data_IF_329765752602
#
_entry.id   IF_329765752602
#
_cell.length_a   1.000
_cell.length_b   1.000
_cell.length_c   1.000
_cell.angle_alpha   90.00
_cell.angle_beta   90.00
_cell.angle_gamma   90.00
#
_symmetry.space_group_name_H-M   'P 1'
#
loop_
_entity.id
_entity.type
_entity.pdbx_description
1 polymer ?
#
# COMPACT_ATOMS: atom_id res chain seq x y z
N UNK A 1 45.05 -44.92 -31.66
CA UNK A 1 46.21 -46.29 -31.26
C UNK A 1 45.91 -46.41 -30.25
N UNK A 2 45.64 -47.94 -30.34
CA UNK A 2 46.39 -49.18 -29.29
C UNK A 2 46.27 -48.92 -28.27
N UNK A 3 45.70 -49.71 -27.46
CA UNK A 3 46.04 -51.00 -27.42
C UNK A 3 45.62 -51.98 -25.83
N UNK A 4 44.56 -53.10 -25.60
CA UNK A 4 45.19 -54.16 -25.87
C UNK A 4 45.81 -54.71 -23.97
N UNK A 5 45.62 -55.70 -23.42
CA UNK A 5 44.74 -57.39 -23.43
C UNK A 5 44.70 -57.19 -21.93
N UNK A 6 43.37 -57.89 -21.74
CA UNK A 6 43.63 -59.60 -21.50
C UNK A 6 43.98 -60.11 -20.11
N UNK A 7 43.46 -61.22 -19.36
CA UNK A 7 43.51 -62.42 -19.00
C UNK A 7 43.00 -62.90 -17.55
N UNK A 8 42.05 -62.96 -17.47
CA UNK A 8 42.03 -64.94 -17.69
C UNK A 8 43.00 -65.30 -16.54
N UNK A 9 42.01 -66.12 -15.20
CA UNK A 9 42.14 -67.75 -15.14
C UNK A 9 41.34 -67.82 -14.53
N UNK A 10 40.45 -68.95 -14.33
CA UNK A 10 39.49 -69.93 -13.78
C UNK A 10 40.43 -70.67 -12.77
N UNK A 11 40.01 -71.57 -11.41
CA UNK A 11 40.18 -72.08 -10.96
C UNK A 11 39.05 -72.80 -9.88
N UNK A 12 38.88 -73.95 -10.74
CA UNK A 12 37.46 -74.76 -9.85
C UNK A 12 38.10 -75.65 -8.42
N UNK A 13 37.69 -76.02 -7.50
CA UNK A 13 37.68 -76.96 -6.90
C UNK A 13 36.40 -77.44 -6.19
N UNK A 14 35.48 -78.37 -6.63
CA UNK A 14 34.58 -79.36 -5.87
C UNK A 14 34.77 -80.16 -4.55
N UNK A 15 33.98 -80.60 -4.39
CA UNK A 15 33.38 -81.96 -3.37
C UNK A 15 33.17 -81.32 -2.03
N UNK A 16 32.57 -81.70 -0.89
CA UNK A 16 31.34 -83.30 -0.87
C UNK A 16 31.01 -82.51 0.23
N UNK A 17 29.44 -83.19 0.02
CA UNK A 17 28.33 -83.42 0.69
C UNK A 17 28.12 -84.31 1.91
N UNK A 18 27.74 -83.92 3.47
CA UNK A 18 27.20 -85.05 4.28
C UNK A 18 25.59 -84.48 4.47
N UNK A 19 24.46 -85.17 4.58
CA UNK A 19 23.46 -85.33 4.77
C UNK A 19 23.45 -85.68 6.13
N UNK A 20 21.95 -85.23 6.65
CA UNK A 20 21.12 -85.70 7.79
C UNK A 20 20.46 -84.94 8.99
N UNK A 21 19.82 -84.52 8.86
CA UNK A 21 18.71 -84.38 9.95
C UNK A 21 17.61 -82.83 10.19
N UNK A 22 16.33 -83.53 9.32
CA UNK A 22 15.11 -83.09 10.15
C UNK A 22 15.04 -83.14 11.10
N UNK A 23 14.02 -82.06 12.06
CA UNK A 23 13.04 -82.29 12.45
C UNK A 23 11.73 -81.30 12.28
N UNK A 24 10.75 -81.13 11.96
CA UNK A 24 9.38 -80.53 12.04
C UNK A 24 9.51 -78.84 12.24
N UNK A 25 8.55 -78.69 11.32
CA UNK A 25 8.20 -77.63 11.32
C UNK A 25 7.07 -77.04 13.05
N UNK A 26 7.95 -75.89 13.35
CA UNK A 26 6.92 -74.98 13.82
C UNK A 26 6.64 -73.60 13.53
N UNK A 27 5.42 -73.83 13.07
CA UNK A 27 4.72 -72.84 12.44
C UNK A 27 4.80 -71.46 13.21
N UNK A 28 5.63 -70.60 13.49
CA UNK A 28 5.72 -69.55 14.54
C UNK A 28 4.86 -68.32 13.84
N UNK A 29 3.81 -68.23 13.74
CA UNK A 29 2.98 -67.39 13.67
C UNK A 29 3.59 -66.30 14.24
N UNK A 30 4.21 -65.11 13.45
CA UNK A 30 4.46 -64.08 13.57
C UNK A 30 3.05 -63.04 13.90
N UNK A 31 2.80 -63.11 14.87
CA UNK A 31 1.81 -62.00 15.26
C UNK A 31 2.91 -60.89 15.29
N UNK A 32 2.52 -60.16 13.86
CA UNK A 32 2.74 -58.63 13.76
C UNK A 32 2.46 -58.05 14.52
N UNK A 33 2.04 -57.65 15.88
CA UNK A 33 1.56 -56.74 16.29
C UNK A 33 2.43 -55.30 16.04
N UNK A 34 1.72 -54.72 14.86
CA UNK A 34 1.91 -53.21 14.44
C UNK A 34 2.05 -52.50 16.18
N UNK A 35 3.36 -52.35 16.19
CA UNK A 35 3.49 -51.45 17.08
C UNK A 35 2.68 -49.54 17.26
N UNK A 36 1.77 -49.60 17.82
CA UNK A 36 1.38 -48.22 17.77
C UNK A 36 1.87 -47.26 18.02
N UNK A 37 1.72 -46.57 16.77
CA UNK A 37 2.81 -45.22 16.51
C UNK A 37 2.11 -44.19 17.34
N UNK A 38 2.81 -43.55 18.39
CA UNK A 38 2.67 -42.06 18.95
C UNK A 38 2.21 -40.88 17.66
N UNK A 39 1.23 -40.57 18.01
CA UNK A 39 1.14 -39.55 16.84
C UNK A 39 0.49 -38.35 17.39
N UNK A 40 0.59 -36.93 17.12
CA UNK A 40 0.28 -35.59 17.12
C UNK A 40 -1.22 -35.39 16.22
N UNK A 41 -2.21 -34.96 16.22
CA UNK A 41 -3.10 -34.76 15.20
C UNK A 41 -3.36 -32.95 15.23
N UNK A 42 -3.63 -33.12 14.22
CA UNK A 42 -4.28 -31.56 14.07
C UNK A 42 -5.54 -31.78 13.37
N UNK A 43 -7.12 -31.54 14.00
CA UNK A 43 -8.00 -31.30 13.68
C UNK A 43 -8.35 -30.58 11.99
N UNK A 44 -9.38 -30.41 11.48
CA UNK A 44 -8.92 -30.24 9.99
C UNK A 44 -10.46 -29.32 9.86
N UNK A 45 -11.40 -30.11 10.75
CA UNK A 45 -12.43 -29.39 10.83
C UNK A 45 -12.73 -27.79 11.67
N UNK A 46 -11.55 -27.20 11.83
CA UNK A 46 -11.52 -25.71 11.98
C UNK A 46 -11.06 -25.16 10.70
N UNK A 47 -11.70 -24.41 9.76
CA UNK A 47 -10.87 -23.99 9.22
C UNK A 47 -9.98 -23.06 9.41
N UNK A 48 -8.60 -22.81 9.44
CA UNK A 48 -7.69 -21.96 9.50
C UNK A 48 -8.13 -21.28 8.01
N UNK A 49 -8.75 -20.29 8.07
CA UNK A 49 -8.83 -19.56 6.72
C UNK A 49 -7.80 -18.36 7.30
N UNK A 50 -6.69 -18.82 6.93
CA UNK A 50 -5.27 -18.43 6.83
C UNK A 50 -5.61 -17.74 5.35
N UNK A 51 -6.71 -16.45 4.94
CA UNK A 51 -5.63 -15.82 4.14
C UNK A 51 -4.47 -14.77 4.51
N UNK A 52 -3.43 -15.41 3.83
CA UNK A 52 -1.99 -14.79 3.83
C UNK A 52 -2.50 -13.24 4.45
N UNK A 53 -2.11 -12.93 5.91
CA UNK A 53 -2.11 -11.69 5.84
C UNK A 53 -0.81 -10.69 5.35
N UNK A 54 -1.17 -9.60 3.99
CA UNK A 54 -0.59 -9.03 3.54
C UNK A 54 0.14 -7.89 4.36
N UNK A 55 1.50 -7.94 4.33
CA UNK A 55 2.34 -7.48 4.93
C UNK A 55 3.04 -6.24 3.96
N UNK A 56 3.05 -5.20 4.09
CA UNK A 56 3.20 -3.92 3.27
C UNK A 56 3.83 -2.69 4.25
N UNK A 57 4.52 -1.74 3.28
CA UNK A 57 5.01 -0.62 3.91
C UNK A 57 4.72 0.68 3.49
N UNK A 58 5.04 1.72 4.07
CA UNK A 58 4.78 2.54 3.55
C UNK A 58 5.31 3.75 4.26
N UNK A 59 4.54 5.57 3.44
CA UNK A 59 4.81 6.56 4.23
C UNK A 59 3.54 7.25 5.10
N UNK A 60 3.46 7.72 5.89
CA UNK A 60 2.70 8.92 6.74
C UNK A 60 2.49 9.67 5.70
N UNK A 61 0.79 10.09 5.55
CA UNK A 61 0.57 11.28 4.81
C UNK A 61 -0.80 11.82 4.98
N UNK A 62 -1.02 13.05 4.65
CA UNK A 62 -2.57 13.53 4.69
C UNK A 62 -3.47 13.10 3.56
N UNK A 63 -5.04 13.41 3.86
CA UNK A 63 -5.39 13.33 2.69
C UNK A 63 -5.45 14.86 1.83
N UNK A 64 -5.39 15.87 2.37
CA UNK A 64 -5.11 17.18 1.88
C UNK A 64 -3.60 18.14 1.87
N UNK A 65 -2.65 17.14 0.95
CA UNK A 65 -1.58 18.07 1.14
C UNK A 65 -2.02 18.52 -0.24
N UNK A 66 -1.52 19.92 -0.88
CA UNK A 66 -1.46 21.19 -1.29
C UNK A 66 -0.40 22.18 -1.31
N UNK A 67 0.20 22.14 -2.95
CA UNK A 67 1.01 23.01 -2.97
C UNK A 67 0.79 23.85 -3.41
N UNK A 68 0.55 25.01 -2.94
CA UNK A 68 0.87 26.13 -3.15
C UNK A 68 1.69 26.95 -3.92
N UNK A 69 0.82 28.00 -5.12
CA UNK A 69 1.76 29.00 -5.53
C UNK A 69 1.09 30.11 -5.60
N UNK A 70 1.87 31.65 -5.80
CA UNK A 70 1.35 32.55 -6.58
C UNK A 70 0.81 32.74 -8.11
N UNK A 71 -0.62 33.06 -7.97
CA UNK A 71 -1.17 32.94 -9.50
C UNK A 71 -0.43 34.52 -10.39
N UNK A 72 -0.10 35.14 -9.75
CA UNK A 72 1.09 36.16 -10.75
C UNK A 72 2.99 35.85 -10.59
N UNK A 73 3.18 35.94 -11.59
CA UNK A 73 4.52 36.22 -11.66
C UNK A 73 4.97 37.03 -11.10
N UNK A 74 6.41 36.59 -10.52
CA UNK A 74 7.03 37.50 -9.71
C UNK A 74 8.24 37.40 -9.14
N UNK A 75 9.21 38.51 -8.30
CA UNK A 75 9.83 38.05 -7.51
C UNK A 75 9.73 38.19 -6.12
N UNK A 76 9.61 36.87 -5.53
CA UNK A 76 9.41 36.24 -3.88
C UNK A 76 10.11 37.27 -3.06
N UNK A 77 9.43 38.42 -2.15
CA UNK A 77 9.97 39.15 -1.57
C UNK A 77 10.35 38.91 -0.19
N UNK A 78 9.34 37.99 0.34
CA UNK A 78 9.37 37.42 1.69
C UNK A 78 8.61 35.52 1.93
N UNK A 79 9.08 34.57 2.16
CA UNK A 79 8.34 33.49 2.89
C UNK A 79 8.47 33.74 4.44
N UNK A 80 6.87 33.98 5.11
CA UNK A 80 6.52 34.21 6.77
C UNK A 80 6.52 32.93 7.49
N UNK A 81 6.77 31.65 6.77
CA UNK A 81 6.78 30.11 7.72
C UNK A 81 8.50 29.42 6.65
N UNK A 82 8.37 28.75 8.00
CA UNK A 82 9.57 27.59 7.99
C UNK A 82 8.70 25.83 8.02
N UNK A 83 9.32 25.82 7.69
CA UNK A 83 9.00 23.83 6.91
C UNK A 83 9.14 23.23 8.70
N UNK A 84 7.79 22.48 8.65
CA UNK A 84 7.53 22.40 10.41
C UNK A 84 6.45 23.23 10.89
N UNK A 85 6.18 24.80 10.64
CA UNK A 85 5.71 25.74 11.10
C UNK A 85 4.06 24.79 11.07
N UNK A 86 3.21 25.38 12.53
CA UNK A 86 1.63 25.55 12.01
C UNK A 86 1.30 26.56 11.88
N UNK A 87 0.17 26.61 10.23
CA UNK A 87 -0.31 27.30 9.48
C UNK A 87 -2.11 27.75 10.43
N UNK A 88 -2.83 28.46 9.84
CA UNK A 88 -4.29 29.26 10.06
C UNK A 88 -4.82 29.09 8.66
N UNK A 89 -5.33 28.70 8.61
CA UNK A 89 -6.21 28.77 6.91
C UNK A 89 -6.55 30.73 7.34
N UNK A 90 -6.24 31.19 6.24
CA UNK A 90 -6.35 32.10 5.49
C UNK A 90 -5.03 33.04 5.90
N UNK A 91 -4.36 32.20 6.60
CA UNK A 91 -2.72 32.95 6.88
C UNK A 91 -1.66 33.46 5.72
N UNK A 92 -1.52 34.57 6.21
CA UNK A 92 -0.23 35.01 4.68
C UNK A 92 0.55 33.61 5.04
N UNK A 93 1.28 33.22 3.72
CA UNK A 93 2.84 32.34 4.06
C UNK A 93 3.84 33.08 3.22
N UNK A 94 3.04 33.80 2.34
CA UNK A 94 4.70 34.45 1.52
C UNK A 94 3.77 35.25 0.83
N UNK A 95 4.50 36.36 0.41
CA UNK A 95 4.53 37.79 -0.58
C UNK A 95 5.66 37.67 -1.77
N UNK A 96 5.07 38.49 -2.73
CA UNK A 96 6.09 39.27 -3.73
C UNK A 96 6.10 40.53 -3.56
N UNK A 97 7.12 40.46 -4.27
CA UNK A 97 7.67 41.96 -4.17
C UNK A 97 6.69 43.02 -4.39
N UNK A 98 5.84 43.91 -3.66
CA UNK A 98 4.99 44.68 -4.00
C UNK A 98 5.23 45.88 -4.91
N UNK A 99 6.33 46.22 -5.60
CA UNK A 99 6.68 47.35 -6.29
C UNK A 99 5.78 47.13 -7.23
N UNK A 100 6.58 46.38 -8.67
CA UNK A 100 5.52 46.47 -9.86
C UNK A 100 4.22 45.94 -9.86
N UNK A 101 3.97 45.24 -8.90
CA UNK A 101 2.21 45.13 -8.72
C UNK A 101 1.60 46.43 -8.60
N UNK A 102 2.02 46.93 -7.63
CA UNK A 102 1.39 48.30 -7.40
C UNK A 102 1.58 49.08 -8.36
N UNK A 103 3.19 49.66 -9.09
CA UNK A 103 2.82 50.57 -10.09
C UNK A 103 1.70 50.14 -11.10
N UNK A 104 1.32 48.84 -11.30
CA UNK A 104 0.57 48.24 -12.87
C UNK A 104 -0.77 48.90 -11.83
N UNK A 105 -0.80 48.69 -10.71
CA UNK A 105 -2.42 49.01 -9.35
C UNK A 105 -2.55 50.65 -10.32
N UNK A 106 -1.60 51.25 -9.76
CA UNK A 106 -1.59 53.20 -10.05
C UNK A 106 -1.60 53.58 -11.84
N UNK A 107 -0.76 52.84 -12.44
CA UNK A 107 -1.09 53.05 -13.60
C UNK A 107 -2.56 52.48 -14.31
N UNK A 108 -3.52 51.37 -14.02
CA UNK A 108 -4.84 51.04 -14.36
C UNK A 108 -5.64 52.49 -13.53
N UNK A 109 -5.46 52.78 -12.25
CA UNK A 109 -6.11 53.99 -11.49
C UNK A 109 -6.07 55.22 -12.42
N UNK A 110 -4.65 55.58 -12.76
CA UNK A 110 -4.79 56.98 -13.78
C UNK A 110 -5.43 56.92 -14.74
N UNK A 111 -5.77 55.33 -15.19
CA UNK A 111 -6.52 55.35 -16.83
C UNK A 111 -7.81 55.71 -16.24
N UNK A 112 -8.42 54.57 -15.41
CA UNK A 112 -9.51 55.25 -15.06
C UNK A 112 -9.66 56.53 -14.81
N UNK A 113 -9.13 57.09 -13.92
CA UNK A 113 -9.88 58.67 -13.44
C UNK A 113 -9.58 59.12 -14.94
N UNK A 114 -8.53 59.30 -15.60
CA UNK A 114 -8.81 59.90 -16.96
C UNK A 114 -10.13 59.74 -18.03
N UNK A 115 -10.20 58.17 -18.17
CA UNK A 115 -11.56 57.63 -18.74
C UNK A 115 -12.62 58.32 -18.13
N UNK A 116 -13.17 58.45 -16.69
CA UNK A 116 -13.94 59.12 -15.89
C UNK A 116 -13.91 60.59 -16.36
N UNK A 117 -12.87 61.30 -16.74
CA UNK A 117 -12.86 62.70 -16.77
C UNK A 117 -13.35 62.78 -18.53
N UNK A 118 -13.34 62.49 -19.09
CA UNK A 118 -13.34 62.28 -20.48
C UNK A 118 -15.12 62.01 -20.65
N UNK A 119 -15.87 61.33 -19.98
CA UNK A 119 -16.86 60.62 -19.67
C UNK A 119 -17.90 61.69 -18.98
N UNK A 120 -17.39 62.25 -18.96
CA UNK A 120 -17.78 63.31 -17.65
C UNK A 120 -18.47 64.46 -18.89
N UNK A 121 -16.80 64.93 -19.28
CA UNK A 121 -17.14 65.92 -20.24
C UNK A 121 -18.05 65.26 -21.71
N UNK A 122 -17.72 64.47 -22.17
CA UNK A 122 -18.86 64.28 -23.27
C UNK A 122 -20.13 64.01 -22.70
N UNK A 123 -20.75 63.42 -21.68
CA UNK A 123 -22.03 63.76 -21.16
C UNK A 123 -22.51 65.11 -21.09
N UNK A 124 -21.93 65.93 -20.67
CA UNK A 124 -22.08 67.21 -20.56
C UNK A 124 -22.36 67.76 -21.66
N UNK A 125 -21.19 67.35 -22.83
CA UNK A 125 -21.54 68.42 -24.26
C UNK A 125 -22.52 67.32 -24.85
N UNK A 126 -23.08 65.88 -24.40
CA UNK A 126 -24.48 65.84 -25.13
C UNK A 126 -25.52 66.21 -24.78
N UNK A 127 -25.76 66.64 -23.61
CA UNK A 127 -26.49 67.86 -22.70
C UNK A 127 -27.29 68.73 -23.62
N UNK A 128 -25.88 69.36 -24.17
CA UNK A 128 -25.89 70.65 -24.19
C UNK A 128 -26.00 70.71 -25.76
N UNK A 129 -26.28 69.44 -26.53
CA UNK A 129 -26.68 68.68 -27.94
C UNK A 129 -25.62 68.66 -28.58
N UNK A 130 -24.04 69.34 -28.05
CA UNK A 130 -23.03 69.60 -28.90
C UNK A 130 -22.08 68.03 -28.86
N UNK A 131 -22.09 67.28 -28.43
CA UNK A 131 -22.01 66.18 -28.46
C UNK A 131 -23.07 64.81 -28.73
N UNK A 132 -22.39 63.79 -30.24
CA UNK A 132 -23.86 62.76 -30.60
C UNK A 132 -23.84 61.63 -29.74
N UNK A 133 -25.05 61.01 -29.70
CA UNK A 133 -25.16 59.77 -28.66
C UNK A 133 -24.07 58.51 -29.01
N UNK A 134 -23.39 58.50 -30.28
CA UNK A 134 -21.93 57.47 -30.13
C UNK A 134 -21.00 58.01 -29.78
N UNK A 135 -20.59 59.25 -29.72
CA UNK A 135 -19.59 60.04 -28.60
C UNK A 135 -19.50 59.51 -27.78
N UNK A 136 -20.79 59.51 -26.43
CA UNK A 136 -21.86 59.63 -25.41
C UNK A 136 -21.12 58.01 -25.09
N UNK A 137 -21.50 57.14 -25.98
CA UNK A 137 -21.65 55.26 -25.56
C UNK A 137 -20.16 55.04 -26.12
N UNK A 138 -19.33 55.80 -26.58
CA UNK A 138 -18.01 55.16 -26.36
C UNK A 138 -16.82 55.74 -25.67
N UNK A 139 -17.41 57.40 -25.25
CA UNK A 139 -16.98 57.38 -24.06
C UNK A 139 -17.25 56.92 -22.70
N UNK A 140 -18.80 56.07 -22.57
CA UNK A 140 -18.81 55.25 -21.36
C UNK A 140 -18.31 53.67 -21.52
N UNK A 141 -18.19 53.29 -22.69
CA UNK A 141 -17.43 52.12 -23.13
C UNK A 141 -15.85 52.21 -22.80
N UNK A 142 -15.06 53.28 -22.90
CA UNK A 142 -14.04 53.16 -22.47
C UNK A 142 -13.70 53.81 -21.32
N UNK A 143 -15.05 54.45 -20.33
CA UNK A 143 -15.05 54.60 -18.64
C UNK A 143 -14.86 52.89 -18.46
N UNK A 144 -15.50 52.28 -18.59
CA UNK A 144 -16.36 50.63 -18.46
C UNK A 144 -15.01 49.35 -18.10
N UNK A 145 -14.14 49.96 -19.63
CA UNK A 145 -12.83 48.99 -19.69
C UNK A 145 -11.55 49.59 -18.39
N UNK A 146 -11.66 50.69 -18.48
CA UNK A 146 -10.88 51.52 -17.52
C UNK A 146 -10.82 50.84 -15.64
N UNK A 147 -12.28 51.01 -15.79
CA UNK A 147 -12.82 50.38 -14.51
C UNK A 147 -12.71 48.63 -14.30
N UNK A 148 -12.95 48.02 -15.51
CA UNK A 148 -12.23 46.43 -15.13
C UNK A 148 -10.83 46.34 -15.36
N UNK A 149 -9.63 47.12 -15.77
CA UNK A 149 -8.20 47.23 -15.95
C UNK A 149 -8.32 47.30 -14.49
N UNK A 150 -8.47 48.38 -13.89
CA UNK A 150 -8.57 48.42 -12.23
C UNK A 150 -9.01 47.59 -11.01
N UNK A 151 -10.23 46.88 -11.24
CA UNK A 151 -10.30 45.55 -11.06
C UNK A 151 -9.47 44.99 -11.15
N UNK A 152 -9.00 44.34 -12.45
CA UNK A 152 -8.11 43.19 -12.83
C UNK A 152 -6.47 43.71 -11.73
N UNK A 153 -6.13 44.59 -12.01
CA UNK A 153 -5.03 44.98 -11.01
C UNK A 153 -4.93 44.87 -9.77
N UNK A 154 -6.31 45.11 -9.09
CA UNK A 154 -6.85 45.16 -7.53
C UNK A 154 -6.50 43.72 -7.43
N UNK A 155 -7.00 42.62 -8.11
CA UNK A 155 -7.03 41.53 -8.02
C UNK A 155 -5.75 40.56 -8.12
N UNK A 156 -4.96 41.38 -9.01
CA UNK A 156 -3.40 40.80 -9.46
C UNK A 156 -2.86 40.86 -8.02
N UNK A 157 -2.65 42.15 -7.19
CA UNK A 157 -2.54 42.51 -6.23
C UNK A 157 -2.45 41.69 -5.27
N UNK A 158 -3.83 41.42 -4.95
CA UNK A 158 -4.65 40.58 -3.64
C UNK A 158 -3.87 39.09 -3.85
N UNK A 159 -3.95 38.89 -5.20
CA UNK A 159 -3.41 37.54 -5.34
C UNK A 159 -1.91 37.69 -5.52
N UNK A 160 -1.17 38.48 -5.18
CA UNK A 160 0.03 38.35 -5.06
C UNK A 160 1.11 37.71 -3.51
N UNK A 161 0.03 37.63 -3.04
CA UNK A 161 0.19 36.45 -1.85
C UNK A 161 -0.10 35.08 -1.52
N UNK A 162 0.70 34.02 -1.19
CA UNK A 162 -0.39 32.96 -0.87
C UNK A 162 -0.59 33.06 0.69
N UNK A 163 -1.76 32.16 0.47
CA UNK A 163 -2.41 32.04 1.99
C UNK A 163 -2.44 30.69 2.40
N UNK A 164 -2.89 30.26 3.08
CA UNK A 164 -3.20 28.77 3.69
C UNK A 164 -4.31 28.64 3.24
N UNK A 165 -5.24 27.43 2.77
CA UNK A 165 -6.27 26.96 1.72
C UNK A 165 -6.53 26.22 3.58
N UNK A 166 -6.21 26.09 4.06
CA UNK A 166 -6.32 24.96 5.20
C UNK A 166 -5.38 25.63 6.69
N UNK A 167 -6.23 24.60 7.76
CA UNK A 167 -5.38 24.97 9.45
C UNK A 167 -4.50 23.38 8.71
N UNK A 168 -3.25 23.66 9.54
CA UNK A 168 -2.37 22.56 8.73
C UNK A 168 -0.63 22.72 9.85
N UNK A 169 0.11 22.39 8.47
CA UNK A 169 1.80 22.57 8.93
C UNK A 169 2.14 22.79 7.00
N UNK A 170 3.49 23.38 7.47
CA UNK A 170 4.52 23.46 6.43
C UNK A 170 5.32 22.19 6.08
N UNK A 171 4.80 21.50 5.44
CA UNK A 171 5.71 20.29 4.90
C UNK A 171 7.11 20.61 4.37
N UNK A 172 7.19 21.71 3.08
CA UNK A 172 8.64 21.66 2.57
C UNK A 172 8.44 22.98 2.12
N UNK A 173 9.56 23.96 1.47
CA UNK A 173 9.88 25.01 1.16
C UNK A 173 10.30 24.77 -0.10
N UNK A 174 9.64 25.11 -1.46
CA UNK A 174 9.94 24.48 -2.78
C UNK A 174 11.01 25.87 -3.61
N UNK A 175 10.58 27.15 -2.88
CA UNK A 175 11.34 28.17 -3.54
C UNK A 175 11.83 28.94 -2.10
N UNK A 176 13.15 30.05 -3.08
CA UNK A 176 13.58 30.70 -1.92
C UNK A 176 13.22 31.91 -2.00
N UNK A 177 13.61 33.11 -0.87
CA UNK A 177 13.40 34.49 -0.86
C UNK A 177 14.37 35.01 -2.45
N UNK A 178 13.89 36.03 -3.03
CA UNK A 178 14.51 36.69 -4.04
C UNK A 178 14.57 35.93 -5.24
N UNK A 179 13.84 34.35 -5.67
CA UNK A 179 13.59 33.94 -6.60
C UNK A 179 12.32 34.96 -7.25
N UNK A 180 12.71 34.96 -8.64
CA UNK A 180 11.52 35.01 -9.38
C UNK A 180 11.05 33.54 -9.80
N UNK A 181 9.14 33.71 -9.71
CA UNK A 181 8.53 32.70 -9.73
C UNK A 181 7.51 32.86 -11.06
N UNK A 182 7.33 32.25 -11.95
CA UNK A 182 6.42 31.60 -12.83
C UNK A 182 4.71 31.61 -12.35
N UNK A 183 3.51 32.49 -12.60
CA UNK A 183 2.08 31.80 -12.11
C UNK A 183 2.35 30.52 -12.05
N UNK A 184 1.68 29.98 -11.09
CA UNK A 184 1.30 28.39 -11.03
C UNK A 184 2.73 27.05 -10.60
N UNK A 185 4.05 28.27 -10.51
CA UNK A 185 5.19 27.39 -9.98
C UNK A 185 4.73 27.24 -8.35
N UNK A 186 5.48 26.14 -8.04
CA UNK A 186 4.81 25.35 -6.49
C UNK A 186 6.09 25.97 -5.54
N UNK A 187 5.42 26.83 -4.64
CA UNK A 187 6.51 27.50 -3.78
C UNK A 187 6.30 27.00 -2.31
N UNK A 188 5.04 26.63 -2.03
CA UNK A 188 4.88 25.65 -0.49
C UNK A 188 4.38 24.49 -0.33
N UNK A 189 4.64 23.81 0.41
CA UNK A 189 3.70 22.34 0.29
C UNK A 189 3.35 22.33 1.98
N UNK A 190 1.84 22.32 1.55
CA UNK A 190 1.24 22.25 3.10
C UNK A 190 -0.23 21.17 3.21
N UNK A 191 0.38 20.82 4.53
CA UNK A 191 -1.24 19.84 4.86
C UNK A 191 -2.65 20.25 5.95
N UNK A 192 -3.40 19.85 5.96
CA UNK A 192 -4.36 20.15 6.46
C UNK A 192 -4.20 19.19 7.88
N UNK A 193 -2.78 18.24 8.56
CA UNK A 193 -2.61 17.57 9.16
C UNK A 193 -3.86 17.44 10.34
N UNK A 194 -3.92 19.34 10.93
CA UNK A 194 -4.60 19.39 12.26
C UNK A 194 -6.28 19.01 12.32
N UNK A 195 -6.77 18.52 11.18
CA UNK A 195 -8.06 17.27 10.55
C UNK A 195 -7.85 16.37 10.88
N UNK A 196 -6.55 15.92 11.42
CA UNK A 196 -6.40 14.13 11.57
C UNK A 196 -6.87 13.34 10.91
N UNK A 197 -6.71 13.22 9.69
CA UNK A 197 -7.04 12.58 8.68
C UNK A 197 -5.43 11.96 8.14
N UNK A 198 -4.96 11.22 9.44
CA UNK A 198 -3.74 10.66 8.71
C UNK A 198 -3.71 9.08 8.09
N UNK A 199 -3.30 9.04 7.20
CA UNK A 199 -2.92 7.87 5.93
C UNK A 199 -1.71 7.37 6.21
N UNK A 200 -1.79 5.84 6.18
CA UNK A 200 -0.16 5.52 5.91
C UNK A 200 -0.90 4.72 4.01
N UNK A 201 0.00 5.64 3.41
CA UNK A 201 0.15 5.12 1.99
C UNK A 201 1.06 3.87 1.49
N UNK A 202 0.78 2.74 1.34
CA UNK A 202 1.93 1.95 1.10
C UNK A 202 1.51 1.40 -0.50
N UNK A 203 2.83 0.78 -0.65
CA UNK A 203 2.77 0.38 -2.30
C UNK A 203 2.53 -0.78 -2.38
N UNK A 204 2.04 -1.53 -3.04
CA UNK A 204 1.12 -2.88 -3.11
C UNK A 204 1.76 -3.49 -4.40
N UNK A 205 2.01 -4.69 -4.75
CA UNK A 205 1.90 -5.45 -6.27
C UNK A 205 0.49 -5.81 -6.78
N UNK A 206 0.82 -6.10 -7.94
CA UNK A 206 -0.41 -6.54 -8.87
C UNK A 206 -1.50 -7.19 -7.86
N UNK A 207 -0.53 -8.85 -7.43
CA UNK A 207 -1.41 -9.47 -6.55
C UNK A 207 -2.03 -8.85 -5.14
N UNK A 208 -0.93 -8.08 -4.65
CA UNK A 208 -1.64 -7.84 -3.51
C UNK A 208 -2.54 -6.77 -3.73
N UNK A 209 -2.53 -5.85 -4.58
CA UNK A 209 -3.77 -5.09 -5.00
C UNK A 209 -4.89 -5.89 -5.11
N UNK A 210 -5.15 -7.11 -6.08
CA UNK A 210 -6.08 -7.67 -6.33
C UNK A 210 -6.85 -8.60 -5.61
N UNK A 211 -6.13 -9.16 -3.99
CA UNK A 211 -6.51 -9.43 -3.20
C UNK A 211 -6.62 -8.17 -1.93
N UNK A 212 -6.57 -7.27 -1.90
CA UNK A 212 -6.86 -6.42 -1.08
C UNK A 212 -8.28 -5.64 -1.62
N UNK A 213 -9.79 -5.57 -0.27
CA UNK A 213 -10.74 -4.66 -0.79
C UNK A 213 -10.76 -3.84 -0.03
N UNK A 214 -11.53 -2.56 -0.33
CA UNK A 214 -11.44 -1.37 0.61
C UNK A 214 -12.63 -1.61 1.75
N UNK A 215 -11.99 -0.93 2.94
CA UNK A 215 -12.70 -1.28 4.31
C UNK A 215 -12.33 -2.69 5.01
N UNK A 216 -11.24 -3.14 4.07
CA UNK A 216 -10.25 -4.46 4.80
C UNK A 216 -9.35 -3.65 6.04
N UNK A 217 -9.20 -4.60 7.35
CA UNK A 217 -8.92 -4.23 8.61
C UNK A 217 -7.82 -3.73 8.27
N UNK A 218 -6.61 -3.75 9.39
CA UNK A 218 -5.23 -3.20 8.99
C UNK A 218 -4.53 -2.94 10.51
N UNK A 219 -3.31 -3.49 10.71
CA UNK A 219 -2.91 -3.18 11.52
C UNK A 219 -1.40 -2.58 11.78
N UNK A 220 -1.27 -1.29 12.01
CA UNK A 220 -0.21 -0.63 11.76
C UNK A 220 0.51 -0.61 12.53
N UNK A 221 2.20 -0.47 12.37
CA UNK A 221 3.11 -0.73 13.07
C UNK A 221 3.94 0.29 12.43
N UNK A 222 4.47 1.55 13.76
CA UNK A 222 5.15 2.77 13.57
C UNK A 222 6.78 2.66 14.25
N UNK A 223 7.35 2.61 13.60
CA UNK A 223 9.04 2.74 13.65
C UNK A 223 9.35 3.55 15.24
N UNK A 224 8.67 4.85 14.72
CA UNK A 224 8.99 5.81 16.08
C UNK A 224 8.55 5.75 17.94
N UNK A 225 7.55 4.47 17.79
CA UNK A 225 6.53 3.85 18.59
C UNK A 225 6.47 2.35 18.53
N UNK A 226 7.76 1.82 19.41
CA UNK A 226 8.13 0.34 19.30
C UNK A 226 6.77 -0.32 19.98
N UNK A 227 6.08 -1.21 19.73
CA UNK A 227 5.67 -2.18 20.75
C UNK A 227 3.88 -1.77 20.93
N UNK A 228 3.59 -0.60 19.77
CA UNK A 228 2.34 -0.09 20.04
C UNK A 228 2.03 -0.16 18.31
N UNK A 229 0.84 -0.84 18.54
CA UNK A 229 -0.01 -1.43 16.81
C UNK A 229 -1.11 -0.26 16.99
N UNK A 230 -1.29 0.30 15.68
CA UNK A 230 -2.35 0.64 15.90
C UNK A 230 -3.56 0.13 14.67
N UNK A 231 -4.89 0.39 15.19
CA UNK A 231 -5.80 -0.10 13.91
C UNK A 231 -5.87 0.91 12.70
N UNK A 232 -6.88 0.05 11.66
CA UNK A 232 -6.59 0.90 10.59
C UNK A 232 -7.63 0.31 9.53
N UNK A 233 -8.06 1.09 8.63
CA UNK A 233 -9.11 0.28 7.28
C UNK A 233 -8.47 0.91 6.01
N UNK A 234 -8.38 -0.22 5.15
CA UNK A 234 -8.19 0.43 3.81
C UNK A 234 -9.08 1.59 3.55
N UNK A 235 -9.17 2.69 3.10
CA UNK A 235 -9.50 3.75 2.51
C UNK A 235 -10.13 4.07 1.23
N UNK A 236 -8.51 3.85 0.62
CA UNK A 236 -8.75 4.16 -0.85
C UNK A 236 -7.93 2.93 -1.42
N UNK A 237 -7.85 2.68 -2.86
CA UNK A 237 -7.07 2.18 -4.00
C UNK A 237 -6.64 2.18 -4.73
N UNK A 238 -5.47 2.56 -5.25
CA UNK A 238 -5.23 3.33 -7.06
C UNK A 238 -5.84 2.51 -7.91
N UNK A 239 -6.69 3.38 -8.79
CA UNK A 239 -6.66 2.36 -10.54
C UNK A 239 -5.90 2.17 -11.06
N UNK A 240 -4.70 3.43 -10.97
CA UNK A 240 -3.41 3.13 -12.25
C UNK A 240 -1.94 2.62 -11.41
N UNK A 241 -1.21 2.49 -11.67
CA UNK A 241 0.42 2.70 -11.52
C UNK A 241 0.98 3.61 -11.28
N UNK A 242 1.36 3.60 -10.59
CA UNK A 242 2.42 4.95 -10.24
C UNK A 242 3.52 4.83 -11.09
N UNK A 243 3.81 5.81 -12.46
CA UNK A 243 4.79 5.78 -12.93
C UNK A 243 6.26 6.19 -12.19
N UNK A 244 6.91 6.71 -11.39
CA UNK A 244 7.41 6.13 -10.85
C UNK A 244 8.01 4.74 -9.95
N UNK A 245 7.14 4.49 -9.24
CA UNK A 245 7.51 3.27 -8.95
C UNK A 245 6.73 1.88 -9.06
N UNK A 246 6.20 1.77 -10.59
CA UNK A 246 5.79 1.11 -10.78
C UNK A 246 4.89 0.05 -10.25
N UNK A 247 4.23 0.48 -9.31
CA UNK A 247 3.26 -0.11 -8.55
C UNK A 247 2.06 0.76 -8.14
N UNK A 248 0.96 0.03 -7.67
CA UNK A 248 -0.20 0.35 -7.14
C UNK A 248 0.05 1.06 -5.82
N UNK A 249 -0.78 1.78 -4.91
CA UNK A 249 -1.37 2.48 -4.21
C UNK A 249 -2.55 1.63 -3.46
N UNK A 250 -2.01 1.97 -2.09
CA UNK A 250 -3.69 2.00 -1.03
C UNK A 250 -3.46 3.01 -0.41
N UNK A 251 -4.21 3.56 0.53
CA UNK A 251 -4.50 4.19 1.60
C UNK A 251 -5.09 3.91 2.54
N UNK A 252 -4.32 3.77 3.99
CA UNK A 252 -4.90 2.94 5.02
C UNK A 252 -5.22 4.06 6.10
N UNK A 253 -6.22 4.05 6.27
CA UNK A 253 -6.68 5.63 7.28
C UNK A 253 -6.98 4.77 8.82
N UNK A 254 -6.15 5.37 9.87
CA UNK A 254 -6.15 5.33 11.08
C UNK A 254 -7.51 5.57 11.29
N UNK A 255 -8.07 4.16 12.40
CA UNK A 255 -9.25 4.69 13.39
C UNK A 255 -8.78 4.42 14.78
N UNK A 256 -9.23 6.19 15.16
CA UNK A 256 -8.56 5.91 16.50
C UNK A 256 -7.85 7.36 17.03
N UNK A 257 -7.24 7.56 18.43
CA UNK A 257 -5.85 8.70 18.10
C UNK A 257 -5.46 8.64 17.70
N UNK A 258 -5.16 10.00 17.14
CA UNK A 258 -3.94 10.09 16.73
C UNK A 258 -2.69 9.75 17.13
N UNK A 259 -1.48 9.18 16.48
CA UNK A 259 -0.33 8.93 17.96
C UNK A 259 0.20 10.20 17.72
N UNK A 260 1.04 10.76 18.89
CA UNK A 260 1.28 12.36 19.00
C UNK A 260 2.95 12.04 18.08
N UNK A 261 3.71 10.44 18.24
CA UNK A 261 4.67 10.54 17.32
C UNK A 261 4.72 10.64 15.56
N UNK A 262 3.70 10.72 15.52
CA UNK A 262 3.91 10.64 13.83
C UNK A 262 3.91 12.02 12.72
N UNK A 263 4.67 11.95 12.33
CA UNK A 263 5.11 12.86 10.70
C UNK A 263 5.12 12.29 9.73
N UNK A 264 4.80 13.48 8.74
CA UNK A 264 4.42 13.55 7.42
C UNK A 264 5.83 13.36 7.12
N UNK A 265 5.90 11.73 6.00
CA UNK A 265 7.06 11.06 5.17
C UNK A 265 7.43 10.28 6.17
N UNK A 266 7.04 10.05 7.66
CA UNK A 266 7.69 8.98 8.26
C UNK A 266 6.74 7.35 7.60
N UNK A 267 8.12 6.29 7.99
CA UNK A 267 7.86 5.07 7.31
C UNK A 267 6.41 4.28 8.11
N UNK A 268 6.10 3.56 7.95
CA UNK A 268 5.30 2.61 9.03
C UNK A 268 5.12 1.10 8.08
N UNK A 269 4.63 0.31 8.94
CA UNK A 269 4.68 -0.88 8.65
C UNK A 269 2.69 -1.54 8.50
N UNK A 270 2.09 -2.20 8.02
CA UNK A 270 0.61 -2.92 7.95
C UNK A 270 0.48 -3.77 7.31
N UNK A 271 0.05 -4.71 8.63
CA UNK A 271 -0.50 -5.88 7.91
C UNK A 271 -2.05 -5.55 7.66
N UNK A 272 -2.23 -6.23 6.57
CA UNK A 272 -3.41 -6.11 6.05
C UNK A 272 -4.23 -7.36 6.41
N UNK A 273 -5.73 -7.81 6.90
CA UNK A 273 -6.45 -8.50 6.70
C UNK A 273 -7.25 -8.49 5.87
N UNK A 274 -7.49 -9.27 4.73
CA UNK A 274 -8.79 -9.23 3.84
C UNK A 274 -9.62 -9.67 4.27
N UNK A 275 -11.21 -9.12 4.24
CA UNK A 275 -12.15 -9.53 4.77
C UNK A 275 -13.41 -10.30 4.22
N UNK A 276 -12.89 -9.98 2.56
CA UNK A 276 -13.42 -10.65 1.29
C UNK A 276 -12.85 -12.01 0.97
N UNK A 277 -13.15 -13.25 1.38
CA UNK A 277 -13.48 -14.28 0.24
C UNK A 277 -15.11 -14.61 1.20
N UNK A 278 -15.91 -14.42 0.47
CA UNK A 278 -17.28 -15.39 0.43
C UNK A 278 -16.82 -16.78 0.80
N UNK A 279 -16.62 -17.12 1.81
CA UNK A 279 -16.53 -18.54 2.13
C UNK A 279 -17.57 -19.19 1.75
N UNK A 280 -17.59 -19.92 0.39
CA UNK A 280 -18.60 -20.56 -0.29
C UNK A 280 -17.52 -21.95 -0.74
N UNK A 281 -16.69 -22.14 -0.25
CA UNK A 281 -15.42 -23.49 -0.52
C UNK A 281 -15.40 -23.99 0.68
N UNK A 282 -15.94 -24.84 0.80
CA UNK A 282 -15.45 -26.08 1.81
C UNK A 282 -14.01 -26.45 1.88
N UNK A 283 -13.50 -25.71 0.94
CA UNK A 283 -11.98 -26.13 0.30
C UNK A 283 -11.24 -25.38 -0.05
N UNK A 284 -11.41 -24.17 1.07
CA UNK A 284 -10.26 -23.50 1.62
C UNK A 284 -8.59 -23.91 1.61
N UNK A 285 -7.44 -22.77 1.54
CA UNK A 285 -5.98 -23.48 1.70
C UNK A 285 -5.96 -23.67 3.09
N UNK A 286 -5.38 -24.89 3.43
CA UNK A 286 -5.11 -25.14 5.03
C UNK A 286 -3.43 -24.85 4.83
N UNK A 287 -3.35 -24.07 6.12
CA UNK A 287 -1.87 -23.65 6.33
C UNK A 287 -1.21 -25.07 7.55
N UNK A 288 -0.62 -25.62 6.86
CA UNK A 288 -0.14 -26.66 7.83
C UNK A 288 1.31 -26.64 8.15
N UNK A 289 1.78 -27.46 9.50
CA UNK A 289 3.13 -27.11 10.18
C UNK A 289 4.33 -27.82 9.00
N UNK A 290 5.26 -27.24 8.83
CA UNK A 290 6.45 -27.80 7.57
C UNK A 290 6.52 -29.23 8.00
N UNK A 291 6.59 -29.55 9.45
CA UNK A 291 7.12 -30.43 9.86
C UNK A 291 6.01 -31.98 9.27
N UNK A 292 4.81 -31.98 8.92
CA UNK A 292 4.16 -32.46 8.61
C UNK A 292 3.95 -32.92 7.30
N UNK A 293 4.70 -32.21 6.61
CA UNK A 293 5.10 -32.30 4.78
C UNK A 293 5.65 -33.40 4.47
N UNK A 294 5.89 -34.25 3.78
CA UNK A 294 6.28 -35.35 3.26
C UNK A 294 7.50 -35.26 1.93
N UNK A 295 8.34 -35.52 1.50
CA UNK A 295 8.74 -35.53 0.04
C UNK A 295 8.15 -34.44 -0.45
N UNK A 296 8.37 -32.89 -0.16
CA UNK A 296 7.87 -32.05 -1.16
C UNK A 296 9.11 -31.94 -2.68
N UNK A 297 8.19 -31.82 -3.23
CA UNK A 297 8.94 -31.73 -4.76
C UNK A 297 7.81 -30.68 -5.68
N UNK A 298 8.42 -29.16 -5.62
CA UNK A 298 8.11 -28.22 -6.75
C UNK A 298 6.40 -27.90 -6.00
N UNK A 299 5.59 -28.16 -6.16
CA UNK A 299 4.45 -27.70 -5.89
C UNK A 299 3.57 -28.63 -5.34
N UNK A 300 4.30 -30.20 -5.46
CA UNK A 300 3.39 -31.33 -4.58
C UNK A 300 4.34 -31.75 -3.27
N UNK A 301 3.57 -32.20 -2.92
CA UNK A 301 4.19 -33.26 -1.17
C UNK A 301 3.08 -34.12 -0.69
N UNK A 302 3.40 -34.86 0.32
CA UNK A 302 2.49 -35.95 0.91
C UNK A 302 2.40 -35.24 2.48
N UNK A 303 1.54 -35.83 2.90
CA UNK A 303 0.98 -35.96 4.17
C UNK A 303 0.32 -36.94 5.02
N UNK A 304 0.32 -37.62 5.76
CA UNK A 304 -0.22 -37.99 6.80
C UNK A 304 -1.52 -37.40 6.97
N UNK A 305 -2.59 -38.49 6.89
CA UNK A 305 -4.62 -38.03 7.35
C UNK A 305 -4.74 -38.75 8.25
N UNK A 306 -5.37 -39.15 9.22
CA UNK A 306 -6.31 -39.97 9.61
C UNK A 306 -7.75 -39.68 9.30
N UNK A 307 -9.22 -40.54 9.44
CA UNK A 307 -10.59 -40.20 9.56
C UNK A 307 -10.85 -40.79 10.92
N UNK A 308 -10.38 -41.89 11.47
CA UNK A 308 -10.97 -42.71 12.69
C UNK A 308 -9.66 -42.42 13.94
N UNK A 309 -9.10 -42.02 13.70
CA UNK A 309 -7.93 -41.85 15.18
C UNK A 309 -7.19 -43.02 14.97
N UNK A 310 -7.59 -43.70 13.99
CA UNK A 310 -6.31 -45.26 14.52
C UNK A 310 -5.79 -46.12 13.25
N UNK A 311 -6.00 -45.31 11.90
CA UNK A 311 -5.21 -45.55 10.50
C UNK A 311 -4.15 -44.38 10.21
N UNK A 312 -3.43 -44.90 9.94
CA UNK A 312 -2.80 -43.53 9.00
C UNK A 312 -2.95 -43.96 7.43
N UNK A 313 -3.38 -42.40 6.41
CA UNK A 313 -3.08 -42.81 5.14
C UNK A 313 -2.59 -41.67 4.44
N UNK A 314 -1.60 -41.92 3.77
CA UNK A 314 -0.51 -41.24 2.77
C UNK A 314 -1.49 -40.29 2.22
N UNK A 315 -1.79 -39.11 1.70
CA UNK A 315 -2.26 -38.13 0.66
C UNK A 315 -1.29 -37.12 0.02
N UNK A 316 -1.52 -36.88 -1.09
CA UNK A 316 -0.86 -36.52 -2.10
C UNK A 316 -1.45 -35.05 -2.07
N UNK A 317 -0.79 -33.72 -1.40
CA UNK A 317 -1.34 -32.43 -1.64
C UNK A 317 -0.73 -31.27 -2.27
N UNK A 318 -1.28 -30.62 -2.71
CA UNK A 318 -0.90 -29.11 -3.75
C UNK A 318 -0.42 -28.19 -3.03
N UNK A 319 0.55 -27.75 -3.12
CA UNK A 319 1.17 -26.81 -2.13
C UNK A 319 1.52 -25.58 -3.13
N UNK A 320 0.68 -24.34 -2.39
CA UNK A 320 0.47 -22.93 -2.91
C UNK A 320 1.12 -22.25 -2.08
N UNK A 321 2.13 -22.24 -1.26
CA UNK A 321 3.18 -21.28 -0.96
C UNK A 321 3.57 -21.81 0.46
N UNK A 322 4.64 -21.10 0.90
CA UNK A 322 5.28 -21.12 2.05
C UNK A 322 5.21 -19.75 2.79
N UNK A 323 5.11 -19.92 4.73
CA UNK A 323 4.33 -18.45 4.91
C UNK A 323 5.00 -18.77 6.51
N UNK A 324 6.62 -18.70 6.75
CA UNK A 324 7.33 -18.51 7.91
C UNK A 324 7.49 -19.94 8.35
N UNK A 325 6.76 -20.75 9.22
CA UNK A 325 6.71 -22.16 9.65
C UNK A 325 5.64 -23.18 9.20
N UNK A 326 5.13 -22.52 8.13
CA UNK A 326 3.49 -23.22 7.48
C UNK A 326 3.88 -23.35 5.95
N UNK A 327 3.20 -24.76 5.37
CA UNK A 327 3.19 -24.65 4.10
C UNK A 327 1.76 -24.42 4.30
N UNK A 328 1.03 -24.17 2.82
CA UNK A 328 -0.04 -23.56 2.38
C UNK A 328 -0.45 -24.91 1.58
N UNK A 329 -1.55 -25.38 1.69
CA UNK A 329 -2.15 -26.65 1.21
C UNK A 329 -3.28 -26.31 0.25
N UNK A 330 -3.44 -25.76 -0.90
CA UNK A 330 -4.32 -25.45 -1.59
C UNK A 330 -5.42 -26.21 -2.12
N UNK A 331 -5.24 -28.03 -2.24
CA UNK A 331 -5.97 -28.88 -2.68
C UNK A 331 -5.65 -30.41 -2.00
N UNK A 332 -6.13 -31.46 -1.60
CA UNK A 332 -5.76 -32.66 -0.97
C UNK A 332 -6.52 -33.40 0.12
N UNK A 333 -6.99 -31.93 1.02
CA UNK A 333 -6.81 -32.23 2.38
C UNK A 333 -8.77 -32.12 2.66
N UNK A 334 -9.81 -32.04 1.51
CA UNK A 334 -10.83 -32.09 1.48
C UNK A 334 -11.76 -32.84 2.18
N UNK A 335 -11.21 -34.09 2.36
CA UNK A 335 -11.91 -35.51 2.37
C UNK A 335 -11.42 -35.58 3.80
N UNK A 336 -9.90 -35.03 4.55
CA UNK A 336 -9.11 -35.56 6.03
C UNK A 336 -10.01 -34.98 6.88
N UNK A 337 -10.23 -35.41 8.40
CA UNK A 337 -10.77 -35.43 9.24
C UNK A 337 -9.62 -34.80 10.27
N UNK A 338 -8.76 -35.26 10.23
CA UNK A 338 -7.41 -34.95 11.00
C UNK A 338 -5.96 -34.67 10.58
N UNK A 339 -5.09 -34.06 10.25
CA UNK A 339 -3.81 -33.86 9.57
C UNK A 339 -2.60 -34.84 11.02
N UNK A 340 -1.89 -35.89 10.80
CA UNK A 340 -0.53 -35.95 11.57
C UNK A 340 0.53 -35.12 11.69
N UNK A 341 0.78 -34.48 13.11
CA UNK A 341 1.51 -33.39 12.52
C UNK A 341 2.84 -33.93 13.36
N UNK A 342 3.25 -34.83 14.06
CA UNK A 342 4.42 -35.71 14.50
C UNK A 342 3.95 -37.45 14.65
N UNK A 343 5.42 -37.64 14.47
CA UNK A 343 5.32 -39.29 14.11
C UNK A 343 5.52 -39.32 12.69
N UNK A 344 5.26 -38.76 11.60
CA UNK A 344 5.00 -38.83 10.30
C UNK A 344 6.31 -39.61 9.60
N UNK A 345 7.56 -39.66 10.12
CA UNK A 345 8.44 -40.63 9.85
C UNK A 345 8.60 -41.60 9.62
N UNK A 346 7.68 -42.36 10.63
CA UNK A 346 7.60 -43.89 11.15
C UNK A 346 6.05 -44.26 10.22
N UNK A 347 5.39 -43.63 9.70
CA UNK A 347 4.12 -43.78 9.35
C UNK A 347 4.50 -44.74 7.62
N UNK A 348 3.79 -45.89 7.54
CA UNK A 348 3.48 -45.99 6.20
C UNK A 348 2.03 -46.10 5.95
N UNK A 349 1.67 -45.82 4.73
CA UNK A 349 0.17 -46.43 4.60
C UNK A 349 -0.32 -47.84 5.10
N UNK A 350 -1.40 -47.18 5.86
CA UNK A 350 -2.06 -48.14 7.02
C UNK A 350 -1.87 -48.40 7.82
N UNK A 351 -0.54 -47.86 8.61
CA UNK A 351 0.40 -47.97 9.82
C UNK A 351 -1.27 -47.45 10.60
N UNK A 352 -0.86 -48.34 11.65
CA UNK A 352 -1.53 -48.40 13.42
C UNK A 352 -1.43 -47.37 14.20
N UNK A 353 -1.87 -46.04 14.60
CA UNK A 353 -1.61 -44.94 15.32
C UNK A 353 -2.11 -45.20 16.60
N UNK A 354 -1.68 -44.25 17.54
CA UNK A 354 -2.01 -43.73 18.78
C UNK A 354 -2.05 -42.67 19.04
N UNK A 355 -3.29 -41.66 19.55
CA UNK A 355 -3.32 -40.30 19.31
C UNK A 355 -2.63 -39.48 21.00
N UNK A 356 -1.66 -39.30 20.96
CA UNK A 356 -1.31 -38.47 22.17
C UNK A 356 -1.74 -37.29 22.48
#
# INVERSE_FOLDING_TARGET
MKNILTFSLLASFSCLVISCGAPSAAENKNDNKSADIPVKLLPLNGQLNAHPAISVSGQFTTDDEVLLSFKTGGIIQRILVKEGDAVKQGQVLAILNPVEINAQVQQAQLGFEKAQRDYKRVDNLYKDSVATLEQLQNAKTALDIANEQVKTAQFNRTHSQITATASGYVLRKLASEGQLVQPGTPVLETNGAQSGNWLLRVNVSNKEWAAISMQDKANVEVEAVPGKTFQGSVSRKSEGVQPQSGSFTADIKLTGEKPSAIAFGMFGKAVITPVTVTATSANGPWAIPYDALLEGDGNKGFVFITNDNKTAHKVSVTISGMEADKVIISDGLQQAAALIISGSAYLTEGSTINVK
#
